data_IF_883861412061
#
_entry.id   IF_883861412061
#
_cell.length_a   1.000
_cell.length_b   1.000
_cell.length_c   1.000
_cell.angle_alpha   90.00
_cell.angle_beta   90.00
_cell.angle_gamma   90.00
#
_symmetry.space_group_name_H-M   'P 1'
#
loop_
_entity.id
_entity.type
_entity.pdbx_description
1 polymer ?
#
# COMPACT_ATOMS: atom_id res chain seq x y z
N UNK A 1 -2.47 23.73 11.20
CA UNK A 1 -2.31 24.36 9.87
C UNK A 1 -2.88 23.69 8.55
N UNK A 2 -3.46 24.33 7.72
CA UNK A 2 -4.26 23.33 6.30
C UNK A 2 -2.60 23.60 5.35
N UNK A 3 -1.65 24.38 5.55
CA UNK A 3 -0.17 24.01 4.93
C UNK A 3 0.35 23.36 5.14
N UNK A 4 0.02 22.56 6.10
CA UNK A 4 0.93 21.64 6.77
C UNK A 4 2.73 21.65 7.19
N UNK A 5 2.51 22.91 7.77
CA UNK A 5 3.77 23.07 8.55
C UNK A 5 4.31 21.93 9.45
N UNK A 6 5.04 21.06 9.58
CA UNK A 6 5.72 20.80 10.44
C UNK A 6 5.46 21.49 12.01
N UNK A 7 5.38 20.95 12.85
CA UNK A 7 5.41 20.95 14.40
C UNK A 7 6.22 20.71 15.12
N UNK A 8 7.38 19.84 14.72
CA UNK A 8 8.51 19.23 15.41
C UNK A 8 9.01 18.16 14.88
N UNK A 9 9.93 17.89 14.66
CA UNK A 9 10.87 16.56 14.51
C UNK A 9 12.26 15.83 15.32
N UNK A 10 11.91 14.97 14.97
CA UNK A 10 12.97 13.74 15.28
C UNK A 10 14.07 13.66 14.84
N UNK A 11 15.53 13.22 14.65
CA UNK A 11 16.52 12.76 14.43
C UNK A 11 16.64 11.65 14.63
N UNK A 12 17.01 10.35 13.83
CA UNK A 12 16.77 9.16 14.33
C UNK A 12 18.16 8.76 13.56
N UNK A 13 19.18 7.51 13.90
CA UNK A 13 20.37 7.38 13.21
C UNK A 13 19.83 6.30 12.02
N UNK A 14 20.10 5.94 10.88
CA UNK A 14 19.76 5.56 9.66
C UNK A 14 19.72 4.07 9.79
N UNK A 15 20.25 3.11 11.02
CA UNK A 15 20.78 1.63 11.13
C UNK A 15 18.69 1.98 12.23
N UNK A 16 18.20 2.19 12.63
CA UNK A 16 17.18 2.31 13.53
C UNK A 16 15.86 1.95 12.96
N UNK A 17 15.06 0.71 13.12
CA UNK A 17 13.69 0.44 12.57
C UNK A 17 12.95 2.14 12.73
N UNK A 18 11.60 2.31 11.59
CA UNK A 18 10.94 3.68 12.10
C UNK A 18 9.83 2.61 12.61
N UNK A 19 10.00 0.95 12.64
CA UNK A 19 8.83 0.53 13.48
C UNK A 19 8.84 0.47 15.29
N UNK A 20 10.31 0.93 15.90
CA UNK A 20 10.75 1.11 17.51
C UNK A 20 10.73 2.73 17.57
N UNK A 21 11.09 3.40 16.60
CA UNK A 21 11.43 4.86 17.13
C UNK A 21 9.88 5.97 16.80
N UNK A 22 9.27 5.65 15.57
CA UNK A 22 7.76 6.22 15.50
C UNK A 22 6.73 5.85 16.82
N UNK A 23 6.31 4.84 17.37
CA UNK A 23 5.69 4.90 18.27
C UNK A 23 6.26 5.85 19.53
N UNK A 24 7.45 6.03 19.65
CA UNK A 24 8.22 6.41 20.97
C UNK A 24 8.23 8.17 20.66
N UNK A 25 8.36 8.41 19.41
CA UNK A 25 8.68 10.08 18.74
C UNK A 25 7.21 10.24 19.20
N UNK A 26 6.02 9.46 18.69
CA UNK A 26 4.57 10.02 18.73
C UNK A 26 4.12 10.14 20.39
N UNK A 27 4.34 9.50 21.57
CA UNK A 27 4.14 9.34 23.00
C UNK A 27 4.72 10.67 23.39
N UNK A 28 5.67 11.13 22.79
CA UNK A 28 6.49 12.46 23.34
C UNK A 28 6.18 13.39 22.93
N UNK A 29 5.50 13.82 21.34
CA UNK A 29 4.27 14.68 20.84
C UNK A 29 3.21 15.19 22.04
N UNK A 30 2.72 13.81 22.05
CA UNK A 30 1.05 13.86 22.60
C UNK A 30 1.64 14.13 23.92
N UNK A 31 2.76 13.69 24.91
CA UNK A 31 2.23 14.58 26.12
C UNK A 31 3.40 15.76 26.18
N UNK A 32 4.20 16.39 24.96
CA UNK A 32 4.59 17.92 25.41
C UNK A 32 3.62 18.72 24.52
N UNK A 33 2.83 18.17 23.92
CA UNK A 33 1.54 19.64 23.45
C UNK A 33 0.05 18.73 23.55
N UNK A 34 0.00 17.66 24.69
CA UNK A 34 -1.30 16.97 25.46
C UNK A 34 -2.47 17.11 24.19
N UNK A 35 -1.78 16.36 23.36
CA UNK A 35 -2.35 15.55 22.12
C UNK A 35 -3.76 14.36 22.49
N UNK A 36 -4.56 14.66 22.50
CA UNK A 36 -5.86 13.77 22.94
C UNK A 36 -5.90 12.41 22.05
N UNK A 37 -6.28 12.72 21.20
CA UNK A 37 -6.29 12.02 19.62
C UNK A 37 -5.02 12.36 18.78
N UNK A 38 -4.36 10.62 18.29
CA UNK A 38 -3.39 10.95 17.18
C UNK A 38 -3.76 9.78 16.46
N UNK A 39 -3.38 9.77 15.34
CA UNK A 39 -3.68 9.27 13.62
C UNK A 39 -2.62 9.17 13.08
N UNK A 40 -1.81 7.60 12.74
CA UNK A 40 -0.82 7.98 12.11
C UNK A 40 -1.25 7.28 11.07
N UNK A 41 -0.60 8.54 9.98
CA UNK A 41 -0.36 8.33 8.25
C UNK A 41 0.64 8.28 7.98
N UNK A 42 0.27 6.51 7.27
CA UNK A 42 2.06 6.39 6.55
C UNK A 42 1.93 5.50 5.37
N UNK A 43 2.75 5.24 5.10
CA UNK A 43 2.98 4.72 3.96
C UNK A 43 2.81 3.13 4.36
N UNK A 44 2.76 2.09 3.27
CA UNK A 44 2.71 0.52 3.37
C UNK A 44 3.68 0.08 4.29
N UNK A 45 4.98 0.37 4.22
CA UNK A 45 5.98 -0.26 5.37
C UNK A 45 5.74 -0.20 6.64
N UNK A 46 4.51 0.60 7.29
CA UNK A 46 4.29 0.50 8.61
C UNK A 46 3.01 -0.60 8.39
N UNK A 47 2.56 -1.27 7.46
CA UNK A 47 1.32 -1.87 7.38
C UNK A 47 1.62 -3.50 7.98
N UNK A 48 2.32 -3.69 8.94
CA UNK A 48 2.48 -4.57 9.48
C UNK A 48 1.59 -5.68 10.89
N UNK A 49 1.41 -5.97 10.68
CA UNK A 49 0.10 -6.48 11.64
C UNK A 49 0.87 -6.23 13.33
N UNK A 50 2.05 -6.43 13.56
CA UNK A 50 2.94 -5.80 14.74
C UNK A 50 2.96 -4.39 15.20
N UNK A 51 2.94 -3.77 14.21
CA UNK A 51 3.14 -2.32 14.05
C UNK A 51 1.26 -1.85 14.34
N UNK A 52 0.08 -2.57 13.89
CA UNK A 52 -1.04 -2.19 13.48
C UNK A 52 -1.59 -2.57 15.40
N UNK A 53 -1.35 -3.76 15.71
CA UNK A 53 -1.43 -4.04 17.25
C UNK A 53 -0.66 -3.18 18.06
N UNK A 54 0.49 -2.84 18.15
CA UNK A 54 1.33 -1.86 19.02
C UNK A 54 0.55 -0.32 19.27
N UNK A 55 0.23 0.48 17.93
CA UNK A 55 -0.56 1.10 17.99
C UNK A 55 -2.11 1.22 18.34
N UNK A 56 -2.45 0.06 17.99
CA UNK A 56 -4.24 -0.47 18.77
C UNK A 56 -3.72 0.34 20.18
N UNK A 57 -3.04 -0.95 20.54
CA UNK A 57 -2.58 -0.85 22.40
C UNK A 57 -2.19 0.29 22.79
N UNK A 58 -1.44 1.12 22.00
CA UNK A 58 -1.07 2.77 22.37
C UNK A 58 -2.61 3.46 22.62
N UNK A 59 -3.60 3.23 21.86
CA UNK A 59 -4.73 4.02 21.65
C UNK A 59 -4.78 4.77 20.64
N UNK A 60 -3.72 4.40 19.70
CA UNK A 60 -3.31 5.15 18.28
C UNK A 60 -4.35 4.93 17.11
N UNK A 61 -4.90 6.02 16.46
CA UNK A 61 -5.58 5.40 15.24
C UNK A 61 -4.25 5.29 14.22
N UNK A 62 -4.70 4.69 13.01
CA UNK A 62 -3.77 4.41 11.90
C UNK A 62 -4.72 5.12 10.40
N UNK A 63 -4.00 5.51 9.33
CA UNK A 63 -3.77 5.19 8.24
C UNK A 63 -2.85 4.78 7.25
N UNK A 64 -3.04 3.42 6.39
CA UNK A 64 -1.81 3.43 6.00
C UNK A 64 -2.26 2.00 4.88
N UNK A 65 -1.68 2.20 4.09
CA UNK A 65 -1.44 1.78 2.58
C UNK A 65 -1.53 0.33 2.40
N UNK A 66 -2.88 -0.63 2.24
CA UNK A 66 -2.89 -1.64 1.89
C UNK A 66 -2.68 -2.31 0.36
N UNK A 67 -1.83 -3.11 0.36
CA UNK A 67 -1.52 -3.77 -0.98
C UNK A 67 -2.87 -4.95 -1.65
N UNK A 68 -3.72 -4.75 -2.70
CA UNK A 68 -4.70 -5.00 -3.31
C UNK A 68 -4.24 -6.65 -3.37
N UNK A 69 -2.91 -6.87 -4.06
CA UNK A 69 -2.48 -8.40 -4.44
C UNK A 69 -2.52 -9.21 -3.33
N UNK A 70 -2.32 -8.71 -2.21
CA UNK A 70 -2.30 -9.81 -0.88
C UNK A 70 -4.14 -9.41 0.44
N UNK A 71 -4.75 -8.83 -0.56
CA UNK A 71 -6.33 -8.66 0.11
C UNK A 71 -6.96 -10.47 -0.08
N UNK A 72 -7.70 -11.23 1.01
CA UNK A 72 -8.42 -12.07 0.59
C UNK A 72 -9.26 -11.75 -0.83
N UNK A 73 -10.00 -12.90 -1.46
CA UNK A 73 -10.57 -12.61 -2.88
C UNK A 73 -12.42 -12.25 -2.66
N UNK A 74 -12.78 -12.34 -1.25
CA UNK A 74 -14.07 -11.58 -0.91
C UNK A 74 -13.52 -9.78 -0.79
N UNK A 75 -12.50 -9.28 0.04
CA UNK A 75 -12.81 -7.42 -0.26
C UNK A 75 -11.96 -7.27 -1.56
N UNK A 76 -11.48 -8.27 -2.26
CA UNK A 76 -11.17 -7.87 -4.13
C UNK A 76 -12.67 -7.81 -4.51
N UNK A 77 -13.77 -8.98 -4.33
CA UNK A 77 -14.95 -8.79 -4.57
C UNK A 77 -15.62 -7.11 -4.19
N UNK A 78 -15.51 -6.93 -3.29
CA UNK A 78 -16.07 -5.68 -2.51
C UNK A 78 -16.02 -4.35 -3.45
N UNK A 79 -14.32 -4.59 -4.15
CA UNK A 79 -13.58 -3.53 -4.76
C UNK A 79 -13.95 -3.35 -6.22
N UNK A 80 -14.66 -4.96 -6.75
CA UNK A 80 -15.61 -4.30 -8.17
C UNK A 80 -17.04 -4.34 -7.98
N UNK A 81 -17.43 -4.54 -6.94
CA UNK A 81 -18.92 -4.54 -6.71
C UNK A 81 -19.82 -3.00 -6.54
N UNK A 82 -20.04 -2.18 -7.86
CA UNK A 82 -20.84 -1.26 -8.28
C UNK A 82 -21.83 -0.35 -7.12
N UNK A 83 -21.88 -1.09 -5.75
CA UNK A 83 -22.95 -0.72 -4.75
C UNK A 83 -21.74 -0.26 -3.67
N UNK A 84 -22.33 0.35 -2.75
CA UNK A 84 -21.57 1.01 -1.65
C UNK A 84 -20.62 2.01 -1.42
N UNK A 85 -20.65 2.49 -2.72
CA UNK A 85 -19.76 3.60 -2.96
C UNK A 85 -20.52 5.30 -2.62
N UNK A 86 -19.72 5.78 -2.01
CA UNK A 86 -19.84 7.56 -1.73
C UNK A 86 -19.15 8.04 -2.11
N UNK A 87 -19.19 9.32 -2.69
CA UNK A 87 -18.77 10.34 -3.81
C UNK A 87 -18.51 11.07 -2.79
N UNK A 88 -17.11 12.10 -2.84
CA UNK A 88 -16.45 12.55 -2.06
C UNK A 88 -16.28 13.99 -2.41
N UNK A 89 -16.38 13.53 -4.29
CA UNK A 89 -16.09 14.70 -5.02
C UNK A 89 -16.24 14.32 -6.65
N UNK A 90 -16.26 15.44 -7.36
CA UNK A 90 -16.64 14.91 -9.08
C UNK A 90 -15.88 13.92 -9.49
N UNK A 91 -14.87 13.37 -8.85
CA UNK A 91 -13.66 12.50 -9.29
C UNK A 91 -13.45 11.47 -8.03
N UNK A 92 -13.89 11.51 -7.25
CA UNK A 92 -13.34 10.97 -5.67
C UNK A 92 -14.60 10.25 -5.61
N UNK A 93 -14.35 8.37 -5.57
CA UNK A 93 -15.48 7.75 -4.31
C UNK A 93 -14.61 7.37 -3.36
N UNK A 94 -15.05 6.65 -2.35
CA UNK A 94 -14.57 5.63 -1.04
C UNK A 94 -16.16 4.62 -1.22
N UNK A 95 -15.44 3.66 -0.51
CA UNK A 95 -16.48 2.36 0.11
C UNK A 95 -14.97 1.91 1.58
N UNK A 96 -16.26 1.50 2.27
CA UNK A 96 -15.28 1.25 3.29
C UNK A 96 -16.29 0.36 3.98
N UNK A 97 -14.93 -0.96 3.79
CA UNK A 97 -15.59 -2.44 4.25
C UNK A 97 -15.00 -3.17 5.74
N UNK A 98 -15.33 -3.97 6.17
CA UNK A 98 -14.58 -4.36 7.00
C UNK A 98 -13.40 -5.33 6.68
N UNK A 99 -12.25 -5.01 7.43
CA UNK A 99 -11.01 -6.21 7.22
C UNK A 99 -10.58 -6.69 8.07
N UNK A 100 -10.61 -8.19 8.37
CA UNK A 100 -9.41 -8.43 9.35
C UNK A 100 -8.40 -8.50 8.13
N UNK A 101 -6.79 -7.92 9.09
CA UNK A 101 -5.77 -8.15 9.22
C UNK A 101 -4.94 -8.83 9.74
N UNK A 102 -4.64 -10.33 8.91
CA UNK A 102 -4.22 -11.68 9.62
C UNK A 102 -2.42 -11.66 9.61
N UNK A 103 -1.74 -12.00 10.16
CA UNK A 103 -0.47 -12.23 10.03
C UNK A 103 0.28 -13.01 11.12
N UNK A 104 1.60 -13.56 11.24
CA UNK A 104 2.12 -13.70 12.41
C UNK A 104 3.17 -12.78 13.47
N UNK A 105 2.96 -12.97 14.49
CA UNK A 105 3.70 -12.42 15.36
C UNK A 105 4.01 -13.38 16.58
N UNK A 106 5.26 -12.93 16.76
CA UNK A 106 6.51 -14.20 17.26
C UNK A 106 5.88 -15.79 17.08
N UNK A 107 5.50 -15.57 15.63
CA UNK A 107 5.44 -17.12 15.42
C UNK A 107 3.93 -17.68 15.89
N UNK A 108 3.39 -16.62 15.80
CA UNK A 108 1.61 -16.54 16.59
C UNK A 108 1.18 -15.89 15.81
N UNK A 109 -0.18 -16.86 15.28
CA UNK A 109 -1.27 -15.99 14.05
C UNK A 109 -2.02 -15.75 14.99
N UNK A 110 -2.06 -14.36 14.33
CA UNK A 110 -3.09 -13.22 15.32
C UNK A 110 -3.72 -12.40 14.22
N UNK A 111 -4.80 -11.60 14.56
CA UNK A 111 -5.51 -10.48 14.05
C UNK A 111 -5.72 -9.39 14.19
N UNK A 112 -6.20 -8.44 13.31
CA UNK A 112 -6.57 -6.73 14.22
C UNK A 112 -7.53 -6.66 13.25
N UNK A 113 -8.66 -6.34 13.82
CA UNK A 113 -9.69 -5.43 13.32
C UNK A 113 -9.67 -4.30 12.72
N UNK A 114 -9.56 -4.28 11.21
CA UNK A 114 -9.35 -3.04 10.08
C UNK A 114 -10.65 -2.26 9.60
N UNK A 115 -10.68 -1.37 9.13
CA UNK A 115 -11.24 -0.73 7.76
C UNK A 115 -10.52 -0.65 6.93
N UNK A 116 -11.37 -1.45 5.86
CA UNK A 116 -10.44 -0.84 4.36
C UNK A 116 -11.36 0.16 3.87
N UNK A 117 -10.47 1.15 3.54
CA UNK A 117 -11.14 2.68 2.64
C UNK A 117 -10.72 1.95 1.53
N UNK A 118 -11.59 1.55 0.44
CA UNK A 118 -11.22 1.73 -1.05
C UNK A 118 -11.64 2.72 -1.64
N UNK A 119 -10.47 3.36 -2.59
CA UNK A 119 -10.91 4.63 -3.37
C UNK A 119 -10.92 4.70 -4.83
N UNK A 120 -11.48 5.12 -5.43
CA UNK A 120 -11.79 5.08 -6.77
C UNK A 120 -11.78 6.67 -7.41
N UNK A 121 -11.40 6.55 -8.56
CA UNK A 121 -11.16 8.08 -9.28
C UNK A 121 -10.97 7.65 -10.51
N UNK A 122 -11.49 8.55 -11.33
CA UNK A 122 -11.65 7.78 -13.18
C UNK A 122 -10.04 8.60 -13.65
N UNK A 123 -9.80 9.75 -12.82
CA UNK A 123 -8.94 10.44 -13.39
C UNK A 123 -7.52 9.61 -12.93
N UNK A 124 -7.26 8.93 -11.93
CA UNK A 124 -6.53 7.64 -11.57
C UNK A 124 -6.53 6.45 -12.45
N UNK A 125 -7.86 6.02 -12.78
CA UNK A 125 -7.80 5.01 -13.57
C UNK A 125 -7.50 4.98 -15.00
N UNK A 126 -7.60 6.24 -15.56
CA UNK A 126 -7.15 6.71 -16.71
C UNK A 126 -5.80 6.30 -16.92
N UNK A 127 -5.20 7.10 -15.75
CA UNK A 127 -3.32 7.19 -15.73
C UNK A 127 -2.89 5.44 -15.44
N UNK A 128 -3.70 4.87 -14.54
CA UNK A 128 -3.13 3.46 -14.22
C UNK A 128 -3.29 2.52 -15.71
N UNK A 129 -4.68 2.65 -16.32
CA UNK A 129 -4.91 2.00 -17.70
C UNK A 129 -3.86 1.94 -18.76
N UNK A 130 -3.58 3.71 -18.81
CA UNK A 130 -2.30 4.18 -20.06
C UNK A 130 -0.49 3.69 -19.23
N UNK A 131 -0.08 4.02 -17.94
CA UNK A 131 0.86 3.19 -17.56
C UNK A 131 0.78 1.51 -17.81
N UNK A 132 -0.25 0.80 -17.62
CA UNK A 132 -0.29 -0.57 -18.05
C UNK A 132 -0.26 -0.99 -18.90
N UNK A 133 -0.82 -0.09 -20.62
CA UNK A 133 -1.19 -0.75 -21.70
C UNK A 133 0.70 -0.23 -22.38
N UNK A 134 0.96 0.85 -21.77
CA UNK A 134 2.17 1.19 -22.08
C UNK A 134 3.44 0.16 -21.26
N UNK A 135 3.23 -0.23 -20.54
CA UNK A 135 3.73 -1.75 -20.51
C UNK A 135 3.76 -3.01 -20.72
N UNK A 136 2.63 -3.10 -21.48
CA UNK A 136 2.14 -3.92 -22.04
C UNK A 136 2.84 -3.93 -23.77
N UNK A 137 2.82 -3.19 -23.97
CA UNK A 137 3.17 -2.91 -25.60
C UNK A 137 5.04 -2.85 -25.54
N UNK A 138 5.71 -2.30 -24.36
CA UNK A 138 6.76 -2.30 -24.16
C UNK A 138 7.45 -4.09 -24.01
N UNK A 139 6.61 -4.74 -23.10
CA UNK A 139 6.83 -6.30 -23.18
C UNK A 139 6.68 -7.15 -24.25
N UNK A 140 5.75 -6.29 -25.30
CA UNK A 140 5.53 -7.26 -26.72
C UNK A 140 6.53 -7.25 -27.67
N UNK A 141 6.97 -5.93 -27.35
CA UNK A 141 8.58 -5.90 -28.51
C UNK A 141 9.38 -6.23 -27.80
N UNK A 142 9.73 -6.52 -26.35
CA UNK A 142 10.87 -6.65 -25.87
C UNK A 142 10.32 -8.57 -26.07
N UNK A 143 9.31 -9.34 -26.17
CA UNK A 143 9.21 -10.97 -26.58
C UNK A 143 9.22 -10.61 -28.52
N UNK A 144 9.02 -9.86 -28.95
CA UNK A 144 9.07 -9.95 -30.24
C UNK A 144 10.69 -9.99 -31.23
N UNK A 145 11.33 -8.90 -30.01
CA UNK A 145 12.79 -8.85 -30.31
C UNK A 145 14.14 -9.78 -29.64
N UNK A 146 13.58 -10.73 -28.97
CA UNK A 146 13.64 -11.57 -27.73
C UNK A 146 14.68 -10.67 -27.04
N UNK A 147 14.70 -9.85 -26.62
CA UNK A 147 14.98 -8.35 -25.78
C UNK A 147 15.35 -8.59 -24.14
N UNK A 148 16.57 -8.79 -23.59
CA UNK A 148 16.44 -8.66 -22.20
C UNK A 148 15.63 -7.64 -21.67
N UNK A 149 14.98 -8.04 -20.64
CA UNK A 149 14.34 -7.08 -19.74
C UNK A 149 14.76 -6.48 -18.60
N UNK A 150 14.65 -4.54 -18.78
CA UNK A 150 15.68 -4.23 -17.67
C UNK A 150 15.23 -4.40 -16.63
N UNK A 151 15.87 -4.67 -15.37
CA UNK A 151 15.63 -4.48 -13.72
C UNK A 151 15.10 -3.43 -13.07
N UNK A 152 15.43 -1.99 -14.02
CA UNK A 152 15.11 -0.94 -13.53
C UNK A 152 13.04 -0.41 -14.19
N UNK A 153 12.70 -1.86 -14.84
CA UNK A 153 10.99 -1.12 -15.00
C UNK A 153 10.10 -2.25 -13.97
N UNK A 154 9.44 -1.60 -13.63
CA UNK A 154 8.25 -2.04 -12.80
C UNK A 154 7.30 -3.22 -13.29
N UNK A 155 7.19 -4.11 -12.26
CA UNK A 155 5.94 -4.90 -12.79
C UNK A 155 6.30 -6.10 -14.46
N UNK A 156 7.18 -5.90 -14.62
CA UNK A 156 7.56 -6.74 -15.83
C UNK A 156 7.50 -8.15 -15.91
N UNK A 157 7.86 -8.42 -14.82
CA UNK A 157 7.46 -10.02 -14.15
C UNK A 157 6.55 -10.83 -14.30
N UNK A 158 5.53 -9.86 -13.80
CA UNK A 158 3.71 -10.09 -14.07
C UNK A 158 3.53 -10.25 -15.21
N UNK A 159 4.14 -9.79 -16.46
CA UNK A 159 3.73 -9.79 -17.36
C UNK A 159 4.19 -10.48 -18.58
N UNK A 160 5.66 -11.25 -18.22
CA UNK A 160 6.89 -11.74 -19.60
C UNK A 160 6.70 -12.82 -18.38
N UNK A 161 6.83 -13.84 -19.44
CA UNK A 161 7.72 -15.18 -19.36
C UNK A 161 9.07 -14.58 -19.55
N UNK A 162 10.34 -14.63 -18.65
CA UNK A 162 12.08 -14.65 -19.58
C UNK A 162 12.72 -16.23 -19.41
N UNK A 163 13.69 -16.37 -20.55
CA UNK A 163 14.62 -17.44 -20.20
C UNK A 163 15.41 -17.32 -18.88
N UNK A 164 15.55 -18.30 -18.60
CA UNK A 164 16.73 -18.53 -17.41
C UNK A 164 18.18 -18.25 -17.58
N UNK A 165 18.94 -17.87 -18.95
CA UNK A 165 19.75 -16.85 -19.17
C UNK A 165 19.49 -15.14 -19.88
N UNK A 166 20.21 -14.11 -19.09
CA UNK A 166 19.13 -13.31 -19.31
C UNK A 166 18.27 -11.93 -19.01
N UNK A 167 17.51 -12.73 -18.60
CA UNK A 167 15.95 -11.78 -18.23
C UNK A 167 15.55 -11.65 -19.70
N UNK A 168 15.98 -12.44 -20.97
CA UNK A 168 15.42 -12.38 -22.49
C UNK A 168 14.03 -12.78 -22.18
N UNK A 169 13.05 -11.95 -22.69
CA UNK A 169 11.81 -12.60 -22.82
C UNK A 169 11.40 -13.04 -23.69
N UNK A 170 10.41 -13.80 -23.56
CA UNK A 170 9.91 -15.27 -24.42
C UNK A 170 8.43 -15.37 -24.32
N UNK A 171 7.88 -15.12 -23.60
CA UNK A 171 6.20 -15.22 -24.18
C UNK A 171 5.45 -14.22 -23.18
N UNK A 172 4.27 -13.26 -23.30
CA UNK A 172 3.38 -12.84 -22.71
C UNK A 172 3.19 -13.78 -21.35
N UNK A 173 3.04 -13.51 -20.18
CA UNK A 173 1.55 -14.56 -19.31
C UNK A 173 0.45 -13.86 -19.55
N UNK A 174 -0.30 -14.95 -20.03
CA UNK A 174 -1.75 -14.68 -20.16
C UNK A 174 -2.47 -14.84 -18.88
N UNK A 175 -3.01 -13.73 -18.50
CA UNK A 175 -3.54 -13.76 -17.23
C UNK A 175 -5.51 -14.23 -18.01
#
# INVERSE_FOLDING_TARGET
DNEGIPVDFDIYSGNNSEYNTLPVAIEALREKYGIEETIIVADRGLNSLANLKDANNRGFGFLVGQRVSNLPNEQKKAMVDPNGWTSVSHDLKFKAVPFKKKGYVNGVLEEVDCTLVLTFSEARKKRDLHELDAAIEYAQRCVNEQAEMPESRRYWTELVETSSKANCAVRLKQK
#
